data_IF_314997123384
#
_entry.id   IF_314997123384
#
_cell.length_a   1.000
_cell.length_b   1.000
_cell.length_c   1.000
_cell.angle_alpha   90.00
_cell.angle_beta   90.00
_cell.angle_gamma   90.00
#
_symmetry.space_group_name_H-M   'P 1'
#
loop_
_entity.id
_entity.type
_entity.pdbx_description
1 polymer ?
#
# COMPACT_ATOMS: atom_id res chain seq x y z
N UNK A 1 20.85 6.07 -1.37
CA UNK A 1 19.83 5.26 -0.84
C UNK A 1 18.69 6.13 -0.25
N UNK A 2 17.40 6.45 -0.74
CA UNK A 2 16.18 6.46 0.71
C UNK A 2 15.52 5.68 0.91
N UNK A 3 14.44 5.80 1.99
CA UNK A 3 13.08 5.18 2.18
C UNK A 3 12.55 6.20 2.74
N UNK A 4 11.08 6.52 1.95
CA UNK A 4 10.33 7.25 1.95
C UNK A 4 8.62 6.48 2.89
N UNK A 5 7.97 7.05 3.36
CA UNK A 5 6.72 6.02 4.31
C UNK A 5 5.96 7.47 4.20
N UNK A 6 4.78 7.45 3.41
CA UNK A 6 3.46 8.30 3.38
C UNK A 6 2.34 7.42 4.20
N UNK A 7 1.62 8.13 5.21
CA UNK A 7 0.13 7.31 5.45
C UNK A 7 -0.67 8.68 5.15
N UNK A 8 -1.66 8.21 4.81
CA UNK A 8 -2.86 9.09 4.29
C UNK A 8 -3.72 8.38 5.19
N UNK A 9 -4.53 8.96 5.92
CA UNK A 9 -5.61 8.93 6.92
C UNK A 9 -7.08 9.22 6.32
N UNK A 10 -7.22 9.87 5.20
CA UNK A 10 -8.35 10.85 4.91
C UNK A 10 -9.12 9.90 4.58
N UNK A 11 -9.58 8.75 3.72
CA UNK A 11 -9.73 7.89 3.65
C UNK A 11 -10.92 6.94 4.70
N UNK A 12 -9.71 6.80 5.50
CA UNK A 12 -10.48 6.23 7.26
C UNK A 12 -11.37 7.28 8.10
N UNK A 13 -11.01 8.57 7.76
CA UNK A 13 -11.60 9.18 8.55
C UNK A 13 -13.22 9.46 8.29
N UNK A 14 -12.99 9.64 6.63
CA UNK A 14 -14.07 9.78 5.56
C UNK A 14 -15.16 8.87 5.74
N UNK A 15 -14.72 6.94 6.01
CA UNK A 15 -14.99 6.42 5.85
C UNK A 15 -15.93 5.65 7.51
N UNK A 16 -15.73 6.58 8.66
CA UNK A 16 -15.84 6.67 9.65
C UNK A 16 -17.07 7.56 9.84
N UNK A 17 -17.16 8.87 9.29
CA UNK A 17 -18.19 9.57 9.47
C UNK A 17 -19.36 9.72 8.50
N UNK A 18 -19.07 8.68 7.25
CA UNK A 18 -20.08 8.86 6.22
C UNK A 18 -20.29 7.79 6.09
N UNK A 19 -19.80 6.49 5.86
CA UNK A 19 -19.61 5.25 5.11
C UNK A 19 -18.82 4.53 4.13
N UNK A 20 -18.37 3.99 3.94
CA UNK A 20 -18.04 2.97 2.76
C UNK A 20 -18.89 3.08 1.84
N UNK A 21 -18.22 3.52 0.48
CA UNK A 21 -19.32 3.95 -0.88
C UNK A 21 -19.70 4.89 -0.75
N UNK A 22 -19.87 6.02 0.25
CA UNK A 22 -20.30 7.44 0.50
C UNK A 22 -19.29 7.84 -0.53
N UNK A 23 -19.84 9.45 -0.76
CA UNK A 23 -19.18 10.44 -1.86
C UNK A 23 -18.22 11.03 -1.03
N UNK A 24 -18.20 11.36 0.36
CA UNK A 24 -16.44 11.84 1.01
C UNK A 24 -15.36 10.67 1.04
N UNK A 25 -16.16 9.44 1.51
CA UNK A 25 -14.88 8.26 1.46
C UNK A 25 -14.42 8.34 0.12
N UNK A 26 -14.74 8.46 -1.41
CA UNK A 26 -15.01 8.36 -2.54
C UNK A 26 -14.21 9.62 -2.84
N UNK A 27 -14.22 10.45 -2.64
CA UNK A 27 -13.42 12.18 -2.81
C UNK A 27 -11.93 12.22 -1.84
N UNK A 28 -12.17 11.07 -0.67
CA UNK A 28 -11.10 10.87 0.36
C UNK A 28 -9.82 10.30 -1.06
N UNK A 29 -10.60 8.94 -1.52
CA UNK A 29 -9.74 8.15 -2.12
C UNK A 29 -8.88 8.56 -3.13
N UNK A 30 -9.65 9.81 -3.56
CA UNK A 30 -9.45 10.14 -5.02
C UNK A 30 -8.51 11.13 -4.78
N UNK A 31 -8.66 11.57 -3.56
CA UNK A 31 -7.35 12.92 -2.96
C UNK A 31 -6.14 11.98 -2.74
N UNK A 32 -5.99 11.54 -1.72
CA UNK A 32 -4.54 10.61 -2.10
C UNK A 32 -4.23 9.71 -3.34
N UNK A 33 -4.81 9.80 -4.25
CA UNK A 33 -4.44 9.14 -5.60
C UNK A 33 -3.89 10.65 -6.28
N UNK A 34 -4.30 11.63 -5.95
CA UNK A 34 -3.65 12.51 -6.63
C UNK A 34 -2.39 13.03 -5.41
N UNK A 35 -2.37 13.00 -4.64
CA UNK A 35 -0.91 13.12 -3.76
C UNK A 35 0.40 11.63 -4.16
N UNK A 36 -0.08 10.84 -4.62
CA UNK A 36 0.45 9.74 -5.38
C UNK A 36 1.20 10.21 -6.48
N UNK A 37 0.19 10.97 -7.26
CA UNK A 37 0.54 11.55 -8.83
C UNK A 37 1.29 12.45 -8.40
N UNK A 38 1.39 13.52 -7.81
CA UNK A 38 2.54 14.42 -7.07
C UNK A 38 3.66 13.99 -6.56
N UNK A 39 3.50 12.78 -5.95
CA UNK A 39 4.93 12.15 -5.57
C UNK A 39 5.55 11.27 -7.05
N UNK A 40 4.57 10.56 -7.50
CA UNK A 40 5.74 10.49 -8.84
C UNK A 40 6.13 11.57 -9.70
N UNK A 41 5.39 12.51 -10.24
CA UNK A 41 5.71 13.76 -10.56
C UNK A 41 6.86 14.38 -10.30
N UNK A 42 7.45 13.90 -9.21
CA UNK A 42 8.41 15.19 -8.10
C UNK A 42 9.63 14.26 -8.43
N UNK A 43 9.34 12.46 -8.14
CA UNK A 43 10.41 11.59 -8.53
C UNK A 43 10.89 11.91 -10.20
N UNK A 44 10.42 11.68 -11.44
CA UNK A 44 10.13 12.01 -12.70
C UNK A 44 11.36 13.68 -12.53
N UNK A 45 10.67 14.04 -11.88
CA UNK A 45 11.79 15.72 -12.02
C UNK A 45 12.87 15.78 -11.50
N UNK A 46 13.33 14.80 -10.57
CA UNK A 46 14.45 14.44 -9.84
C UNK A 46 15.38 13.51 -10.43
N UNK A 47 14.88 13.20 -12.13
CA UNK A 47 15.29 12.05 -12.66
C UNK A 47 15.66 10.97 -12.06
N UNK A 48 15.06 10.37 -10.48
CA UNK A 48 14.82 9.17 -9.67
C UNK A 48 13.69 7.85 -10.09
N UNK A 49 13.21 8.61 -10.87
CA UNK A 49 11.76 7.41 -10.70
C UNK A 49 11.92 6.19 -11.52
N UNK A 50 12.55 5.94 -12.39
CA UNK A 50 13.30 4.67 -13.16
C UNK A 50 13.59 3.78 -12.79
N UNK A 51 14.54 4.32 -11.41
CA UNK A 51 15.36 3.64 -10.34
C UNK A 51 14.58 3.55 -8.70
N UNK A 52 13.09 4.01 -8.68
CA UNK A 52 12.55 3.87 -7.39
C UNK A 52 11.42 3.37 -7.43
N UNK A 53 11.17 2.32 -6.69
CA UNK A 53 10.42 1.01 -6.77
C UNK A 53 9.06 1.88 -5.77
N UNK A 54 7.89 1.63 -6.19
CA UNK A 54 6.40 2.36 -5.49
C UNK A 54 5.73 0.73 -5.36
N UNK A 55 5.42 0.95 -3.86
CA UNK A 55 4.14 -0.24 -3.34
C UNK A 55 2.94 0.64 -3.18
N UNK A 56 2.14 0.72 -2.84
CA UNK A 56 0.76 1.41 -2.46
C UNK A 56 -0.32 0.03 -2.17
N UNK A 57 -0.61 -0.07 -0.52
CA UNK A 57 -1.15 -0.63 0.15
C UNK A 57 -2.64 -0.22 0.97
N UNK A 58 -3.17 -1.03 2.08
CA UNK A 58 -4.29 -0.28 2.86
C UNK A 58 -3.40 -1.53 3.59
N UNK A 59 -3.68 -0.58 5.10
CA UNK A 59 -3.87 -1.32 6.19
C UNK A 59 -4.85 -2.08 7.23
N UNK A 60 -6.45 -1.95 6.11
CA UNK A 60 -7.91 -2.45 6.28
C UNK A 60 -8.26 -1.85 5.25
N UNK A 61 -9.63 -2.51 4.91
CA UNK A 61 -10.74 -1.51 4.48
C UNK A 61 -12.05 -1.12 5.51
N UNK A 62 -12.88 -1.14 4.80
CA UNK A 62 -14.21 -0.67 5.39
C UNK A 62 -15.22 -2.04 5.34
N UNK A 63 -16.41 -2.34 6.20
CA UNK A 63 -17.71 -3.06 5.76
C UNK A 63 -18.56 -2.52 4.82
N UNK A 64 -19.14 -2.93 3.88
CA UNK A 64 -19.45 -2.72 2.64
C UNK A 64 -20.55 -1.90 3.00
N UNK A 65 -20.92 -0.53 2.63
CA UNK A 65 -21.79 0.08 3.16
C UNK A 65 -21.71 0.73 4.92
N UNK A 66 -20.76 0.40 5.44
CA UNK A 66 -20.63 0.92 6.56
C UNK A 66 -20.12 1.66 6.90
N UNK A 67 -20.04 2.52 8.05
CA UNK A 67 -18.45 3.20 9.15
C UNK A 67 -17.69 2.50 9.79
N UNK A 68 -18.01 0.84 9.51
CA UNK A 68 -17.18 -0.20 10.37
C UNK A 68 -16.56 -0.64 9.75
N UNK A 69 -15.16 -1.33 10.30
CA UNK A 69 -14.44 -2.57 9.57
C UNK A 69 -14.44 -3.64 10.31
N UNK A 70 -15.32 -4.13 10.90
CA UNK A 70 -15.02 -5.38 11.82
C UNK A 70 -14.86 -6.91 10.96
N UNK A 71 -15.71 -6.59 9.76
CA UNK A 71 -15.32 -7.63 8.61
C UNK A 71 -14.69 -7.02 7.34
N UNK A 72 -13.65 -6.42 7.15
CA UNK A 72 -13.35 -5.34 6.13
C UNK A 72 -11.67 -6.61 6.29
N UNK A 73 -12.16 -7.85 5.85
CA UNK A 73 -10.37 -8.76 5.04
C UNK A 73 -10.03 -9.17 4.39
N UNK A 74 -10.20 -7.82 3.45
CA UNK A 74 -9.80 -7.73 1.66
C UNK A 74 -8.66 -6.61 1.47
N UNK A 75 -7.55 -6.31 1.75
CA UNK A 75 -6.90 -5.56 1.29
C UNK A 75 -5.82 -5.74 -0.31
N UNK A 76 -5.50 -4.58 -0.52
CA UNK A 76 -4.63 -4.74 -2.08
C UNK A 76 -3.51 -4.32 -1.51
N UNK A 77 -2.42 -4.74 -2.88
CA UNK A 77 -0.45 -4.45 -2.49
C UNK A 77 -0.41 -4.40 -4.03
N UNK A 78 -0.34 -3.18 -4.67
CA UNK A 78 0.03 -2.36 -6.11
C UNK A 78 1.64 -2.21 -6.17
N UNK A 79 2.17 -2.51 -6.95
CA UNK A 79 3.28 -1.77 -6.79
C UNK A 79 3.75 -1.37 -8.93
N UNK A 80 4.62 -0.70 -8.86
CA UNK A 80 5.76 -0.30 -10.23
C UNK A 80 6.47 -1.39 -10.57
N UNK A 81 6.29 -2.69 -10.22
CA UNK A 81 6.67 -3.60 -10.46
C UNK A 81 6.71 -5.12 -10.94
N UNK A 82 6.83 -5.42 -12.08
CA UNK A 82 6.27 -6.32 -13.32
C UNK A 82 6.95 -7.55 -12.30
N UNK A 83 7.59 -7.83 -11.52
CA UNK A 83 8.12 -8.94 -10.73
C UNK A 83 6.90 -9.41 -9.24
N UNK A 84 6.01 -8.73 -9.04
CA UNK A 84 4.55 -8.43 -8.30
C UNK A 84 3.80 -9.18 -9.35
N UNK A 85 3.77 -10.79 -9.10
CA UNK A 85 2.68 -11.90 -9.74
C UNK A 85 1.51 -12.90 -8.85
N UNK A 86 1.90 -12.61 -7.64
CA UNK A 86 1.12 -13.56 -6.47
C UNK A 86 -0.04 -13.07 -5.80
N UNK A 87 -0.82 -13.63 -5.84
CA UNK A 87 -2.08 -12.96 -4.44
C UNK A 87 -1.03 -13.59 -3.79
N UNK A 88 -1.70 -12.97 -2.57
CA UNK A 88 -1.38 -12.54 -0.61
C UNK A 88 -2.29 -12.24 0.24
N UNK A 89 -1.75 -12.52 1.70
CA UNK A 89 -2.55 -11.17 2.33
C UNK A 89 -1.36 -10.34 3.41
N UNK A 90 -1.90 -9.69 3.88
CA UNK A 90 -1.16 -8.37 4.94
C UNK A 90 0.51 -8.63 5.56
N UNK A 91 0.27 -10.16 5.65
CA UNK A 91 1.61 -10.30 6.47
C UNK A 91 2.46 -10.51 5.28
N UNK A 92 1.94 -10.79 3.88
CA UNK A 92 3.19 -10.99 2.92
C UNK A 92 4.20 -9.62 2.52
N UNK A 93 3.65 -8.78 2.72
CA UNK A 93 3.55 -7.39 2.14
C UNK A 93 5.07 -7.39 2.64
N UNK A 94 5.42 -7.29 4.05
CA UNK A 94 6.51 -6.90 4.34
C UNK A 94 8.05 -7.59 4.06
N UNK A 95 7.76 -8.99 4.06
CA UNK A 95 8.82 -9.79 3.51
C UNK A 95 9.05 -9.49 2.02
N UNK A 96 7.90 -9.30 1.44
CA UNK A 96 8.10 -8.97 -0.21
C UNK A 96 8.81 -7.66 -0.22
N UNK A 97 8.72 -6.28 0.10
CA UNK A 97 9.53 -4.93 0.13
C UNK A 97 10.98 -5.63 0.31
N UNK A 98 11.03 -6.27 1.80
CA UNK A 98 12.44 -6.44 2.25
C UNK A 98 13.21 -7.09 1.46
N UNK A 99 12.72 -8.20 0.88
CA UNK A 99 12.96 -9.09 -0.65
C UNK A 99 13.17 -8.00 -1.89
N UNK A 100 12.58 -7.13 -1.99
CA UNK A 100 13.22 -5.94 -3.06
C UNK A 100 14.07 -4.99 -2.94
N UNK A 101 13.73 -5.05 -1.54
CA UNK A 101 15.46 -4.64 -1.14
C UNK A 101 16.40 -5.08 -1.09
N UNK A 102 16.42 -5.93 -1.27
CA UNK A 102 17.88 -7.19 -1.42
C UNK A 102 18.14 -7.20 0.58
N UNK A 103 17.16 -7.41 0.88
CA UNK A 103 17.32 -7.55 2.30
C UNK A 103 17.22 -9.44 2.29
N UNK A 104 18.46 -9.95 3.43
CA UNK A 104 17.97 -11.25 2.92
C UNK A 104 16.93 -11.78 4.41
N UNK A 105 16.22 -11.98 4.34
CA UNK A 105 14.98 -12.15 5.05
C UNK A 105 15.22 -13.72 5.93
N UNK A 106 15.86 -14.23 5.30
CA UNK A 106 16.04 -15.73 5.62
C UNK A 106 16.80 -15.27 7.27
N UNK A 107 17.69 -14.61 7.54
CA UNK A 107 18.71 -14.30 8.37
C UNK A 107 18.08 -13.42 9.81
N UNK A 108 16.30 -13.30 9.68
CA UNK A 108 15.65 -12.14 10.63
C UNK A 108 15.10 -13.08 11.36
N UNK A 109 15.31 -12.99 12.33
CA UNK A 109 14.32 -13.71 13.58
C UNK A 109 13.87 -13.20 14.63
N UNK A 110 12.15 -12.82 15.17
CA UNK A 110 11.76 -14.35 14.64
C UNK A 110 11.44 -13.85 12.92
N UNK A 111 11.25 -15.22 12.32
CA UNK A 111 11.02 -15.49 10.79
C UNK A 111 9.82 -15.16 10.47
N UNK A 112 9.67 -14.03 9.55
CA UNK A 112 8.14 -13.86 8.97
C UNK A 112 7.54 -14.71 8.13
N UNK A 113 6.26 -15.18 9.30
CA UNK A 113 4.89 -15.82 8.33
C UNK A 113 4.44 -15.53 6.89
N UNK A 114 4.44 -14.49 6.65
CA UNK A 114 4.55 -14.41 5.04
C UNK A 114 5.40 -14.76 3.96
N UNK A 115 5.09 -14.98 3.04
CA UNK A 115 5.76 -15.03 1.45
C UNK A 115 6.30 -14.06 0.64
N UNK A 116 6.93 -14.21 -0.15
CA UNK A 116 7.54 -13.30 -1.10
C UNK A 116 6.74 -13.32 -2.30
N UNK A 117 6.01 -12.38 -2.47
CA UNK A 117 5.33 -12.29 -3.70
C UNK A 117 5.50 -11.63 -4.96
N UNK A 118 7.12 -11.54 -4.95
CA UNK A 118 7.28 -11.15 -6.54
C UNK A 118 8.52 -12.66 -7.05
N UNK A 119 8.43 -12.65 -8.59
CA UNK A 119 9.32 -13.57 -9.15
C UNK A 119 10.48 -13.31 -10.01
#
# INVERSE_FOLDING_TARGET
RFFAFFHFSDPDHAGHNYGENSREYNDAIIACDKWLGEIVKKLKQLGVYDRTMIFVTADHGFDEGKTTHSNAPNIYLAANLKSLRKNGNQRDITPTILTEMGVDISKIEPKYKGVVLTR
#
